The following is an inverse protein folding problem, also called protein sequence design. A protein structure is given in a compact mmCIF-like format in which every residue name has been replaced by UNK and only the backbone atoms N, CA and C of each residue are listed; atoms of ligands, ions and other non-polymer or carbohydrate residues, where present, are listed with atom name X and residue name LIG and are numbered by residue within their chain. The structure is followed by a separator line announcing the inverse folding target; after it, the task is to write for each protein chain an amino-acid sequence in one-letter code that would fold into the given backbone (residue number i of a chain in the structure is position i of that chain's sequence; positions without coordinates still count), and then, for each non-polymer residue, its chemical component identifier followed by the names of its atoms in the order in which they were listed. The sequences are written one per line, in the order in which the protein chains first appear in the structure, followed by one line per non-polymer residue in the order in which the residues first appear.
data_IF_816684499810
#
_entry.id   IF_816684499810
#
_cell.length_a   1.000
_cell.length_b   1.000
_cell.length_c   1.000
_cell.angle_alpha   90.00
_cell.angle_beta   90.00
_cell.angle_gamma   90.00
#
_symmetry.space_group_name_H-M   'P 1'
#
loop_
_entity.id
_entity.type
_entity.pdbx_description
1 polymer ?
#
# COMPACT_ATOMS: atom_id res chain seq x y z
N UNK A 1 -3.77 -17.75 6.45
CA UNK A 1 -3.04 -18.70 6.73
C UNK A 1 -2.29 -18.93 6.00
N UNK A 2 -1.54 -18.53 4.55
CA UNK A 2 -0.83 -19.01 3.76
C UNK A 2 -0.97 -20.69 3.12
N UNK A 3 -2.46 -20.47 2.99
CA UNK A 3 -2.72 -22.26 2.59
C UNK A 3 -3.42 -21.90 0.82
N UNK A 4 -3.01 -20.69 0.63
CA UNK A 4 -3.77 -20.60 -0.67
C UNK A 4 -4.99 -20.44 -0.86
N UNK A 5 -5.93 -20.33 0.27
CA UNK A 5 -7.21 -19.86 0.14
C UNK A 5 -7.41 -18.91 1.01
N UNK A 6 -8.05 -17.75 -0.48
CA UNK A 6 -8.38 -16.16 -0.17
C UNK A 6 -9.61 -16.21 1.11
N UNK A 7 -10.31 -16.78 1.07
CA UNK A 7 -11.67 -16.91 1.38
C UNK A 7 -11.89 -17.04 2.82
N UNK A 8 -10.66 -17.85 3.41
CA UNK A 8 -10.43 -17.93 5.04
C UNK A 8 -9.53 -17.19 5.73
N UNK A 9 -9.00 -16.23 4.91
CA UNK A 9 -7.88 -15.41 5.76
C UNK A 9 -8.48 -14.44 6.96
N UNK A 10 -9.55 -14.18 7.08
CA UNK A 10 -10.16 -13.55 8.04
C UNK A 10 -10.24 -14.38 9.36
N UNK A 11 -9.67 -15.66 9.53
CA UNK A 11 -10.09 -16.29 10.61
C UNK A 11 -9.47 -15.63 11.88
N UNK A 12 -10.15 -15.84 13.04
CA UNK A 12 -9.75 -15.70 14.30
C UNK A 12 -9.20 -16.53 15.09
N UNK A 13 -8.51 -16.39 15.74
CA UNK A 13 -7.97 -16.97 17.48
C UNK A 13 -8.38 -18.25 17.42
N UNK A 14 -9.62 -17.89 17.83
CA UNK A 14 -10.76 -19.16 18.01
C UNK A 14 -11.02 -20.21 17.38
N UNK A 15 -10.75 -19.71 15.89
CA UNK A 15 -10.83 -20.19 14.23
C UNK A 15 -12.55 -20.13 13.77
N UNK A 16 -12.91 -19.03 14.45
CA UNK A 16 -14.19 -18.52 13.89
C UNK A 16 -14.03 -17.66 12.81
N UNK A 17 -15.00 -17.37 11.72
CA UNK A 17 -14.82 -16.44 10.37
C UNK A 17 -15.20 -15.24 11.13
N UNK A 18 -14.68 -14.29 10.45
CA UNK A 18 -15.27 -12.46 10.56
C UNK A 18 -15.14 -12.02 8.98
N UNK A 19 -16.02 -11.08 8.69
CA UNK A 19 -16.31 -10.42 7.79
C UNK A 19 -15.67 -8.89 7.59
N UNK A 20 -15.19 -8.69 8.87
CA UNK A 20 -14.71 -7.31 9.46
C UNK A 20 -13.42 -7.75 9.89
N UNK A 21 -12.81 -6.03 9.04
CA UNK A 21 -10.89 -6.31 9.32
C UNK A 21 -11.22 -5.95 10.76
N UNK A 22 -11.82 -4.64 11.36
CA UNK A 22 -11.86 -4.54 12.79
C UNK A 22 -11.95 -5.43 13.30
N UNK A 23 -13.02 -6.57 13.59
CA UNK A 23 -13.25 -7.60 14.40
C UNK A 23 -11.63 -8.32 14.20
N UNK A 24 -11.08 -8.46 13.23
CA UNK A 24 -10.24 -9.96 12.54
C UNK A 24 -8.97 -8.78 13.13
N UNK A 25 -8.61 -7.45 12.62
CA UNK A 25 -7.37 -6.73 13.70
C UNK A 25 -7.25 -7.07 15.21
N UNK A 26 -8.63 -6.72 15.86
CA UNK A 26 -8.79 -6.50 17.54
C UNK A 26 -8.62 -7.96 17.69
N UNK A 27 -8.94 -8.95 17.27
CA UNK A 27 -8.86 -10.28 18.06
C UNK A 27 -6.95 -10.66 17.75
N UNK A 28 -6.93 -10.62 17.17
CA UNK A 28 -5.23 -10.82 16.83
C UNK A 28 -4.09 -9.75 17.78
N UNK A 29 -4.93 -9.07 18.46
CA UNK A 29 -3.81 -8.20 19.40
C UNK A 29 -3.04 -8.93 21.10
N UNK A 30 -2.12 -8.85 21.14
CA UNK A 30 -1.55 -9.40 21.98
C UNK A 30 -1.68 -8.77 23.50
N UNK A 31 -1.70 -7.47 23.29
CA UNK A 31 -1.99 -6.74 24.74
C UNK A 31 -3.34 -6.06 24.62
N UNK A 32 -3.79 -5.42 25.30
CA UNK A 32 -4.95 -4.41 25.16
C UNK A 32 -4.43 -3.19 24.39
N UNK A 33 -4.94 -2.97 23.52
CA UNK A 33 -4.52 -1.69 22.92
C UNK A 33 -5.98 -0.89 22.61
N UNK A 34 -5.68 0.34 23.06
CA UNK A 34 -7.26 1.43 22.55
C UNK A 34 -6.93 1.33 21.24
N UNK A 35 -8.82 1.33 20.38
CA UNK A 35 -8.77 1.45 18.92
C UNK A 35 -8.89 3.32 19.04
N UNK A 36 -7.41 3.38 17.98
CA UNK A 36 -7.24 4.77 17.01
C UNK A 36 -8.48 4.64 16.31
N UNK A 37 -9.64 5.04 16.22
CA UNK A 37 -10.58 5.48 14.96
C UNK A 37 -9.94 6.57 14.58
N UNK A 38 -9.41 6.50 13.31
CA UNK A 38 -8.97 7.17 12.46
C UNK A 38 -9.58 7.93 12.10
N UNK A 39 -10.03 9.03 12.56
CA UNK A 39 -11.04 10.29 11.50
C UNK A 39 -10.61 9.88 10.16
N UNK A 40 -11.56 9.43 9.16
CA UNK A 40 -11.30 10.10 7.43
C UNK A 40 -10.64 11.13 7.52
N UNK A 41 -9.81 12.18 7.84
CA UNK A 41 -9.57 13.79 7.57
C UNK A 41 -9.70 13.66 5.96
N UNK A 42 -10.30 14.54 5.77
CA UNK A 42 -10.49 14.97 3.98
C UNK A 42 -8.91 15.62 3.85
N UNK A 43 -8.56 14.58 2.44
CA UNK A 43 -7.46 14.56 2.07
C UNK A 43 -7.42 16.02 1.17
N UNK A 44 -6.78 16.72 1.10
CA UNK A 44 -6.94 18.21 0.11
C UNK A 44 -5.78 17.61 -0.90
N UNK A 45 -6.59 17.76 -2.80
CA UNK A 45 -5.48 17.32 -3.72
C UNK A 45 -4.67 18.53 -2.87
N UNK A 46 -3.31 18.08 -2.75
CA UNK A 46 -1.69 18.74 -2.42
C UNK A 46 -0.72 18.66 -3.94
N UNK A 47 0.10 19.53 -4.23
CA UNK A 47 0.87 19.79 -5.32
C UNK A 47 1.82 18.22 -5.04
N UNK A 48 1.88 17.67 -3.57
CA UNK A 48 2.46 16.46 -3.05
C UNK A 48 1.87 15.14 -3.91
N UNK A 49 0.08 14.75 -4.35
CA UNK A 49 -0.27 13.73 -4.64
C UNK A 49 0.38 13.81 -6.37
N UNK A 50 0.90 15.07 -7.01
CA UNK A 50 1.59 14.71 -8.06
C UNK A 50 2.67 13.82 -8.19
N UNK A 51 3.34 13.48 -7.27
CA UNK A 51 4.30 13.04 -7.25
C UNK A 51 3.93 11.36 -7.55
N UNK A 52 2.66 11.02 -6.75
CA UNK A 52 1.87 9.76 -6.71
C UNK A 52 1.70 9.59 -8.70
N UNK A 53 0.78 10.68 -8.70
CA UNK A 53 1.14 10.30 -10.41
C UNK A 53 1.87 10.28 -11.38
N UNK A 54 3.11 10.76 -11.17
CA UNK A 54 4.22 11.03 -11.92
C UNK A 54 4.82 9.48 -11.47
N UNK A 55 4.64 8.65 -10.67
CA UNK A 55 5.29 7.36 -10.25
C UNK A 55 4.44 6.34 -10.80
N UNK A 56 3.02 6.32 -10.33
CA UNK A 56 2.30 5.34 -10.92
C UNK A 56 1.15 5.51 -11.83
N UNK A 57 0.75 6.87 -12.21
CA UNK A 57 -0.02 6.71 -13.64
C UNK A 57 0.38 7.09 -14.67
N UNK A 58 1.44 8.26 -15.04
CA UNK A 58 1.88 9.32 -16.29
C UNK A 58 2.61 8.13 -17.27
N UNK A 59 2.58 7.89 -18.31
CA UNK A 59 2.83 7.70 -19.43
C UNK A 59 4.32 7.74 -19.79
N UNK A 60 4.93 8.95 -19.15
CA UNK A 60 6.57 8.69 -18.50
C UNK A 60 7.10 8.40 -17.70
N UNK A 61 6.31 7.34 -16.59
CA UNK A 61 6.84 7.19 -15.13
C UNK A 61 7.88 6.47 -15.98
N UNK A 62 9.18 6.14 -14.83
CA UNK A 62 10.21 5.42 -14.78
C UNK A 62 9.39 3.70 -14.42
N UNK A 63 8.97 3.65 -13.87
CA UNK A 63 8.12 2.45 -13.67
C UNK A 63 7.23 1.93 -14.51
N UNK A 64 6.73 2.81 -15.88
CA UNK A 64 5.64 2.71 -16.26
C UNK A 64 6.31 1.06 -17.09
N UNK A 65 7.64 0.70 -17.52
CA UNK A 65 8.09 -0.95 -17.92
C UNK A 65 6.94 -1.98 -16.99
N UNK A 66 7.23 -1.74 -15.96
CA UNK A 66 6.71 -2.54 -14.63
C UNK A 66 4.94 -2.95 -14.66
N UNK A 67 4.35 -1.55 -15.10
CA UNK A 67 3.03 -1.72 -14.84
C UNK A 67 2.18 -2.91 -15.77
N UNK A 68 2.56 -3.75 -16.66
CA UNK A 68 2.05 -4.94 -17.00
C UNK A 68 2.25 -6.55 -16.33
N UNK A 69 2.95 -6.29 -15.47
CA UNK A 69 3.50 -6.89 -14.16
C UNK A 69 3.22 -6.88 -12.93
N UNK A 70 3.04 -5.99 -12.42
CA UNK A 70 2.45 -5.15 -11.03
C UNK A 70 1.46 -4.00 -11.73
N UNK A 71 0.08 -3.98 -10.50
CA UNK A 71 -1.15 -3.58 -10.81
C UNK A 71 -0.54 -2.35 -9.93
N UNK A 72 -0.60 -0.83 -10.69
CA UNK A 72 -0.25 0.57 -10.47
C UNK A 72 -0.98 0.96 -9.52
N UNK A 73 -2.33 0.63 -9.53
CA UNK A 73 -3.95 1.19 -8.91
C UNK A 73 -3.59 1.06 -7.33
N UNK A 74 -3.20 0.06 -6.48
CA UNK A 74 -2.99 -0.20 -5.15
C UNK A 74 -2.01 0.98 -4.92
N UNK A 75 -0.85 0.90 -5.20
CA UNK A 75 0.17 1.59 -5.12
C UNK A 75 0.11 3.49 -4.60
N UNK A 76 -0.76 3.73 -5.97
CA UNK A 76 -1.22 4.84 -6.33
C UNK A 76 -2.18 5.12 -5.09
N UNK A 77 -3.05 4.33 -4.96
CA UNK A 77 -4.21 4.77 -4.11
C UNK A 77 -3.68 4.50 -2.66
N UNK A 78 -2.83 3.97 -2.14
CA UNK A 78 -1.83 4.02 -1.10
C UNK A 78 -1.32 5.26 -0.86
N UNK A 79 -0.02 5.96 -2.08
CA UNK A 79 0.39 7.16 -1.99
C UNK A 79 -0.16 8.34 -1.53
N UNK A 80 -1.37 8.36 -2.43
CA UNK A 80 -2.11 9.53 -2.32
C UNK A 80 -2.63 9.69 -0.89
N UNK A 81 -3.26 7.95 0.02
CA UNK A 81 -3.50 8.27 1.38
C UNK A 81 -2.16 8.31 2.04
N UNK A 82 -0.80 8.35 2.08
CA UNK A 82 -0.01 8.30 2.94
C UNK A 82 0.78 9.35 2.59
N UNK A 83 0.40 10.19 1.41
CA UNK A 83 1.14 11.72 1.68
C UNK A 83 0.26 13.16 1.83
N UNK A 84 -0.89 12.49 2.76
CA UNK A 84 -2.11 13.09 3.56
C UNK A 84 -1.45 12.81 4.51
N UNK A 85 -1.54 11.95 5.18
CA UNK A 85 -1.13 12.02 6.98
C UNK A 85 0.27 12.37 7.07
N UNK A 86 1.62 12.24 5.99
CA UNK A 86 2.64 13.06 6.70
C UNK A 86 3.14 13.84 4.99
N UNK A 87 3.08 15.02 4.99
CA UNK A 87 3.66 15.71 3.87
C UNK A 87 5.18 15.42 3.52
N UNK A 88 5.69 14.82 3.79
CA UNK A 88 6.71 14.54 3.74
C UNK A 88 6.80 13.09 2.22
N UNK A 89 7.90 13.83 1.39
CA UNK A 89 7.52 12.78 0.19
C UNK A 89 8.46 11.27 0.44
N UNK A 90 9.08 11.26 1.43
CA UNK A 90 9.85 9.69 2.16
C UNK A 90 8.65 8.54 1.82
N UNK A 91 7.07 9.23 2.21
CA UNK A 91 5.52 8.32 1.55
C UNK A 91 6.02 7.23 0.49
N UNK A 92 6.17 8.25 -0.64
CA UNK A 92 6.05 8.44 -2.27
C UNK A 92 7.17 7.57 -2.35
N UNK A 93 8.37 7.66 -2.01
CA UNK A 93 9.44 6.95 -2.27
C UNK A 93 9.42 5.64 -1.45
N UNK A 94 9.08 5.53 -0.37
CA UNK A 94 8.77 3.64 -0.13
C UNK A 94 7.72 3.12 -0.73
N UNK A 95 6.53 3.38 -0.69
CA UNK A 95 5.87 2.98 -1.82
C UNK A 95 6.71 2.60 -3.53
N UNK A 96 7.48 3.63 -4.21
CA UNK A 96 8.09 3.41 -5.64
C UNK A 96 9.12 2.46 -5.18
N UNK A 97 9.89 2.51 -3.83
CA UNK A 97 11.14 1.65 -3.60
C UNK A 97 10.20 -0.20 -3.65
N UNK A 98 8.69 -0.08 -3.21
CA UNK A 98 8.39 -1.40 -2.96
C UNK A 98 7.94 -2.01 -4.84
N UNK A 99 7.24 -0.84 -5.23
CA UNK A 99 6.92 -0.99 -6.30
C UNK A 99 8.51 -1.87 -7.52
N UNK A 100 9.15 -1.06 -6.94
CA UNK A 100 10.60 -1.58 -7.88
C UNK A 100 10.79 -2.94 -7.10
N UNK A 101 10.93 -2.91 -6.19
CA UNK A 101 11.21 -4.76 -5.45
C UNK A 101 10.16 -5.49 -6.64
N UNK A 102 8.59 -5.34 -6.18
CA UNK A 102 8.22 -6.02 -7.11
C UNK A 102 8.31 -6.39 -8.31
N UNK A 103 8.77 -5.13 -9.18
CA UNK A 103 9.35 -5.62 -10.79
C UNK A 103 10.18 -5.93 -10.77
N UNK A 104 11.49 -6.03 -9.72
CA UNK A 104 12.82 -7.10 -10.15
C UNK A 104 12.34 -8.77 -9.64
N UNK A 105 11.32 -8.86 -8.88
CA UNK A 105 10.77 -9.80 -8.81
C UNK A 105 9.82 -10.77 -9.83
N UNK A 106 9.06 -9.86 -10.38
CA UNK A 106 8.95 -10.40 -11.91
C UNK A 106 9.70 -9.67 -13.29
N UNK A 107 11.20 -10.07 -13.06
CA UNK A 107 11.85 -9.75 -14.23
C UNK A 107 12.08 -8.75 -14.76
N UNK A 108 11.48 -8.09 -14.87
CA UNK A 108 11.06 -6.68 -14.93
C UNK A 108 12.30 -5.41 -14.40
N UNK A 109 13.44 -5.43 -14.81
CA UNK A 109 14.58 -4.58 -13.88
C UNK A 109 14.00 -3.16 -14.39
N UNK A 110 14.58 -2.17 -12.87
CA UNK A 110 13.80 -0.47 -13.07
C UNK A 110 15.06 -0.23 -12.08
N UNK A 111 15.52 0.74 -12.98
CA UNK A 111 16.92 1.18 -12.18
C UNK A 111 16.33 2.39 -11.42
N UNK A 112 16.88 2.45 -10.03
CA UNK A 112 16.82 3.43 -8.98
C UNK A 112 18.33 4.31 -9.16
N UNK A 113 18.10 5.60 -9.50
CA UNK A 113 18.82 6.83 -8.97
C UNK A 113 19.49 6.17 -8.13
N UNK A 114 20.76 6.54 -8.08
CA UNK A 114 22.12 6.52 -6.68
C UNK A 114 21.71 7.61 -6.04
N UNK A 115 21.83 7.91 -4.63
CA UNK A 115 21.46 8.09 -3.43
C UNK A 115 22.48 9.40 -3.12
#
# INVERSE_FOLDING_TARGET
TNDNEAGNEWILPNRSFTDSVQVFTQSWQVNKCSLVQKKSQPCPITAKQKVCKIFFEESHSLLRNCFKVVDPDPFYSMCTYDTCESPELKAACRLAAAFVHLCNRNFVPVEIPPQ
#
